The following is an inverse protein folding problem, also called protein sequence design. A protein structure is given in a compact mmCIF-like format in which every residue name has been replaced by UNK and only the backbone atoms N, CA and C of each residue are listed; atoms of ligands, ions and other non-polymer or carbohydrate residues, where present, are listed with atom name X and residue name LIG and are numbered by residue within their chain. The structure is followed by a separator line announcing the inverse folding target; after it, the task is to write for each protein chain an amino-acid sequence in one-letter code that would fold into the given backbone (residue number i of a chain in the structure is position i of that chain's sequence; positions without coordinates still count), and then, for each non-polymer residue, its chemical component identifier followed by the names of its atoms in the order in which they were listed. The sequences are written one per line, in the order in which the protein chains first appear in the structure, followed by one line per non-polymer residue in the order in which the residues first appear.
data_IF_113343979923
#
_entry.id   IF_113343979923
#
_cell.length_a   1.000
_cell.length_b   1.000
_cell.length_c   1.000
_cell.angle_alpha   90.00
_cell.angle_beta   90.00
_cell.angle_gamma   90.00
#
_symmetry.space_group_name_H-M   'P 1'
#
loop_
_entity.id
_entity.type
_entity.pdbx_description
1 polymer ?
#
# COMPACT_ATOMS: atom_id res chain seq x y z
N UNK A 1 19.92 -27.17 -0.75
CA UNK A 1 18.25 -27.34 -1.23
C UNK A 1 17.63 -26.40 -0.18
N UNK A 2 17.84 -26.78 0.77
CA UNK A 2 17.09 -25.72 2.19
C UNK A 2 17.62 -24.51 2.13
N UNK A 3 18.83 -24.10 2.11
CA UNK A 3 19.81 -23.01 2.19
C UNK A 3 18.99 -22.15 1.01
N UNK A 4 18.78 -22.51 0.11
CA UNK A 4 18.22 -21.64 -0.98
C UNK A 4 16.87 -21.19 -1.28
N UNK A 5 15.96 -22.31 -0.45
CA UNK A 5 14.44 -22.22 -0.47
C UNK A 5 14.34 -20.97 0.69
N UNK A 6 15.06 -21.07 1.80
CA UNK A 6 15.11 -19.37 2.83
C UNK A 6 15.61 -18.39 2.40
N UNK A 7 16.41 -18.52 1.46
CA UNK A 7 17.54 -17.16 0.50
C UNK A 7 15.96 -16.32 -0.42
N UNK A 8 15.26 -17.22 -0.95
CA UNK A 8 14.40 -16.80 -2.17
C UNK A 8 13.07 -16.27 -0.85
N UNK A 9 12.75 -16.93 0.30
CA UNK A 9 11.56 -16.18 1.22
C UNK A 9 11.95 -14.83 1.75
N UNK A 10 13.57 -14.80 2.12
CA UNK A 10 14.01 -13.38 2.19
C UNK A 10 13.65 -12.35 1.43
N UNK A 11 14.30 -12.31 0.19
CA UNK A 11 14.13 -12.23 -1.07
C UNK A 11 12.55 -11.37 -1.63
N UNK A 12 11.83 -12.53 -1.50
CA UNK A 12 10.31 -12.18 -1.77
C UNK A 12 9.61 -11.11 -0.01
N UNK A 13 10.30 -11.05 1.22
CA UNK A 13 10.19 -10.44 2.32
C UNK A 13 10.65 -8.45 1.97
N UNK A 14 11.81 -8.94 1.34
CA UNK A 14 12.18 -7.89 1.67
C UNK A 14 11.87 -7.02 -0.04
N UNK A 15 11.57 -7.64 -1.08
CA UNK A 15 10.16 -7.09 -1.87
C UNK A 15 9.04 -6.55 -0.93
N UNK A 16 8.29 -7.43 -0.66
CA UNK A 16 6.93 -6.81 0.10
C UNK A 16 7.31 -5.55 1.32
N UNK A 17 8.80 -5.77 1.75
CA UNK A 17 8.87 -4.13 2.96
C UNK A 17 9.09 -3.13 1.83
N UNK A 18 9.74 -2.98 0.47
CA UNK A 18 9.76 -2.09 -0.33
C UNK A 18 8.62 -1.55 -1.22
N UNK A 19 7.64 -2.63 -1.34
CA UNK A 19 6.37 -2.31 -1.59
C UNK A 19 5.16 -1.70 -0.69
N UNK A 20 5.36 -2.10 0.78
CA UNK A 20 4.84 -1.44 1.82
C UNK A 20 5.26 0.13 1.67
N UNK A 21 6.37 0.28 1.68
CA UNK A 21 6.65 2.10 1.51
C UNK A 21 6.13 2.65 -0.03
N UNK A 22 6.49 2.05 -0.98
CA UNK A 22 5.80 2.51 -2.23
C UNK A 22 3.70 2.85 -1.70
N UNK A 23 3.71 1.78 -1.48
CA UNK A 23 2.14 1.85 -0.77
C UNK A 23 1.96 2.86 -0.19
N UNK A 24 2.60 3.41 1.16
CA UNK A 24 2.40 4.44 1.86
C UNK A 24 2.56 5.96 1.19
N UNK A 25 3.86 5.84 0.30
CA UNK A 25 3.97 6.95 -1.11
C UNK A 25 2.83 7.23 -1.55
N UNK A 26 2.15 6.41 -2.36
CA UNK A 26 1.19 6.27 -2.87
C UNK A 26 -0.31 6.83 -2.05
N UNK A 27 -0.39 6.49 -0.90
CA UNK A 27 -1.35 7.33 0.05
C UNK A 27 -0.62 8.89 0.11
N UNK A 28 -0.04 9.22 0.28
CA UNK A 28 0.72 10.60 0.73
C UNK A 28 0.20 11.14 -0.89
N UNK A 29 0.98 10.84 -1.71
CA UNK A 29 0.31 11.58 -3.04
C UNK A 29 -1.49 11.45 -3.38
N UNK A 30 -2.35 10.31 -3.23
CA UNK A 30 -4.00 9.99 -3.15
C UNK A 30 -4.41 11.37 -2.91
N UNK A 31 -3.89 11.55 -1.07
CA UNK A 31 -4.61 12.76 -0.03
C UNK A 31 -4.33 13.91 -0.21
N UNK A 32 -3.00 13.89 -1.15
CA UNK A 32 -2.84 15.31 -1.36
C UNK A 32 -4.04 15.74 -2.54
N UNK A 33 -3.71 14.91 -3.94
CA UNK A 33 -4.93 14.82 -4.62
C UNK A 33 -6.34 15.25 -4.17
N UNK A 34 -7.04 14.54 -2.97
CA UNK A 34 -8.20 14.47 -2.28
C UNK A 34 -8.40 15.78 -1.80
N UNK A 35 -7.28 16.16 -1.21
CA UNK A 35 -7.40 17.76 -0.51
C UNK A 35 -7.56 18.64 -1.32
N UNK A 36 -7.19 18.57 -2.79
CA UNK A 36 -6.71 19.62 -3.58
C UNK A 36 -8.52 19.66 -4.53
N UNK A 37 -8.93 18.23 -5.08
CA UNK A 37 -9.75 18.47 -5.14
C UNK A 37 -11.03 18.85 -5.05
N UNK A 38 -11.34 18.51 -3.04
CA UNK A 38 -12.14 19.04 -2.23
C UNK A 38 -11.98 20.65 -1.96
N UNK A 39 -10.86 21.25 -1.90
CA UNK A 39 -10.62 22.56 -1.70
C UNK A 39 -11.18 23.13 -3.31
N UNK A 40 -10.85 22.60 -4.28
CA UNK A 40 -11.45 22.97 -5.82
C UNK A 40 -13.20 22.87 -6.04
N UNK A 41 -13.61 21.40 -5.89
CA UNK A 41 -15.32 21.88 -5.34
C UNK A 41 -15.91 23.01 -4.80
N UNK A 42 -15.48 23.00 -3.52
CA UNK A 42 -15.57 23.65 -2.34
C UNK A 42 -16.01 25.54 -2.88
N UNK A 43 -15.18 25.48 -3.63
CA UNK A 43 -15.22 26.41 -4.60
C UNK A 43 -15.88 26.55 -6.12
N UNK A 44 -16.40 25.67 -6.09
CA UNK A 44 -17.46 25.28 -7.36
C UNK A 44 -16.41 25.49 -8.63
N UNK A 45 -15.33 25.23 -8.60
CA UNK A 45 -14.56 24.97 -9.47
C UNK A 45 -14.76 23.22 -10.20
N UNK A 46 -14.34 22.09 -9.18
CA UNK A 46 -15.02 20.60 -9.31
C UNK A 46 -16.38 20.61 -9.36
N UNK A 47 -16.60 19.39 -9.63
CA UNK A 47 -17.99 19.12 -9.69
C UNK A 47 -18.01 17.88 -9.11
N UNK A 48 -19.11 17.20 -8.68
CA UNK A 48 -19.43 15.93 -7.90
C UNK A 48 -18.77 14.45 -8.30
N UNK A 49 -18.86 14.25 -9.97
CA UNK A 49 -17.96 13.34 -10.34
C UNK A 49 -16.26 13.47 -9.74
N UNK A 50 -15.30 14.61 -10.11
CA UNK A 50 -14.50 14.59 -9.15
C UNK A 50 -14.59 14.56 -8.05
N UNK A 51 -15.30 14.56 -7.24
CA UNK A 51 -14.89 14.31 -5.82
C UNK A 51 -15.46 12.94 -5.65
N UNK A 52 -16.01 11.95 -6.12
CA UNK A 52 -15.95 10.52 -5.97
C UNK A 52 -14.99 10.31 -6.71
N UNK A 53 -14.77 10.19 -8.15
CA UNK A 53 -13.33 10.05 -8.20
C UNK A 53 -12.13 10.28 -7.77
N UNK A 54 -11.88 11.45 -6.68
CA UNK A 54 -11.23 11.31 -5.80
C UNK A 54 -11.10 10.44 -4.49
N UNK A 55 -12.27 10.35 -4.35
CA UNK A 55 -12.84 9.81 -2.98
C UNK A 55 -12.71 7.83 -3.44
N UNK A 56 -12.82 7.19 -4.45
CA UNK A 56 -12.61 6.32 -5.09
C UNK A 56 -11.02 6.02 -4.65
N UNK A 57 -10.11 6.98 -5.51
CA UNK A 57 -9.02 6.58 -5.49
C UNK A 57 -8.14 6.80 -4.18
N UNK A 58 -8.58 7.24 -3.24
CA UNK A 58 -8.39 7.59 -2.17
C UNK A 58 -7.85 6.12 -1.16
N UNK A 59 -9.55 5.40 -1.17
CA UNK A 59 -10.02 4.57 -1.01
C UNK A 59 -9.15 3.30 -1.45
N UNK A 60 -9.45 3.31 -2.65
CA UNK A 60 -8.11 2.09 -3.57
C UNK A 60 -7.27 1.88 -2.80
N UNK A 61 -5.88 3.23 -2.77
CA UNK A 61 -4.82 3.12 -1.76
C UNK A 61 -4.89 2.90 -0.81
N UNK A 62 -5.57 3.13 -0.57
CA UNK A 62 -5.45 3.05 1.42
C UNK A 62 -5.82 1.22 1.50
N UNK A 63 -6.50 1.16 0.85
CA UNK A 63 -7.31 -0.87 0.58
C UNK A 63 -5.72 -1.67 0.10
N UNK A 64 -5.41 -0.95 -1.01
CA UNK A 64 -4.32 -1.89 -1.34
C UNK A 64 -3.12 -1.58 -0.23
N UNK A 65 -2.91 -0.71 0.43
CA UNK A 65 -1.67 -0.68 1.83
C UNK A 65 -2.16 -1.88 2.73
N UNK A 66 -3.41 -1.78 3.08
CA UNK A 66 -3.76 -3.25 3.96
C UNK A 66 -3.55 -4.64 3.14
N UNK A 67 -3.86 -4.80 1.92
CA UNK A 67 -3.30 -5.77 1.58
C UNK A 67 -1.84 -6.16 1.44
N UNK A 68 -1.11 -5.49 0.85
CA UNK A 68 0.42 -5.27 0.82
C UNK A 68 0.83 -5.37 2.32
N UNK A 69 0.39 -5.19 3.54
CA UNK A 69 0.49 -5.14 4.74
C UNK A 69 0.12 -6.48 5.41
N UNK A 70 -0.77 -6.61 5.08
CA UNK A 70 -1.35 -8.21 5.67
C UNK A 70 -0.46 -9.50 4.63
N UNK A 71 0.07 -9.05 3.35
CA UNK A 71 0.86 -10.05 2.99
C UNK A 71 2.68 -10.03 3.34
N UNK A 72 2.88 -8.56 3.51
CA UNK A 72 3.95 -8.54 4.88
C UNK A 72 4.36 -9.38 5.71
N UNK A 73 3.13 -8.93 6.96
CA UNK A 73 3.47 -9.64 8.13
C UNK A 73 3.20 -10.99 8.07
N UNK A 74 2.27 -11.46 6.69
CA UNK A 74 2.09 -12.90 7.09
C UNK A 74 3.72 -13.69 6.55
N UNK A 75 3.99 -12.85 5.63
CA UNK A 75 5.27 -13.49 5.01
C UNK A 75 6.58 -13.91 6.52
N UNK A 76 6.65 -12.36 6.86
CA UNK A 76 7.70 -12.28 7.74
C UNK A 76 7.37 -12.92 9.28
N UNK A 77 5.94 -13.65 9.33
CA UNK A 77 5.89 -14.55 10.46
C UNK A 77 6.30 -15.80 9.94
N UNK A 78 6.29 -16.32 8.68
CA UNK A 78 6.11 -17.44 8.01
C UNK A 78 8.17 -17.60 7.96
N UNK A 79 8.90 -16.60 7.42
CA UNK A 79 10.30 -17.08 7.50
C UNK A 79 10.64 -16.88 9.31
N UNK A 80 9.89 -16.14 10.03
CA UNK A 80 10.56 -16.50 11.73
C UNK A 80 10.07 -17.45 11.83
N UNK A 81 9.54 -18.29 11.56
CA UNK A 81 8.59 -19.70 12.07
C UNK A 81 9.98 -20.77 11.17
N UNK A 82 10.02 -20.71 10.40
CA UNK A 82 11.57 -21.28 10.12
C UNK A 82 12.73 -21.03 9.93
N UNK A 83 13.38 -19.98 10.68
CA UNK A 83 14.49 -19.44 11.36
C UNK A 83 14.41 -20.07 13.20
N UNK A 84 13.52 -19.77 13.52
CA UNK A 84 13.69 -20.49 14.92
C UNK A 84 13.50 -21.94 15.12
N UNK A 85 12.58 -22.52 13.86
CA UNK A 85 13.06 -24.25 14.41
C UNK A 85 14.55 -24.84 13.41
#
# INVERSE_FOLDING_TARGET
QAHSHIENEVAELKLLHSQVHDAEENIVRAEKYYKLTQSEYARGVKNSPDMLSASEKIFEVKNKRLEILKDFNLKQAHVLAKINR
#
